data_IF_185700288389
#
_entry.id   IF_185700288389
#
_cell.length_a   1.000
_cell.length_b   1.000
_cell.length_c   1.000
_cell.angle_alpha   90.00
_cell.angle_beta   90.00
_cell.angle_gamma   90.00
#
_symmetry.space_group_name_H-M   'P 1'
#
loop_
_entity.id
_entity.type
_entity.pdbx_description
1 polymer ?
#
# COMPACT_ATOMS: atom_id res chain seq x y z
N UNK A 1 8.20 -42.43 14.04
CA UNK A 1 9.30 -41.87 13.08
C UNK A 1 7.79 -41.31 12.35
N UNK A 2 7.91 -40.05 11.71
CA UNK A 2 7.11 -39.57 11.33
C UNK A 2 6.94 -39.96 9.54
N UNK A 3 6.37 -40.37 8.79
CA UNK A 3 6.23 -40.84 7.49
C UNK A 3 6.03 -39.52 6.49
N UNK A 4 7.71 -39.08 5.65
CA UNK A 4 7.60 -38.17 4.76
C UNK A 4 6.52 -37.95 3.79
N UNK A 5 5.42 -37.08 3.50
CA UNK A 5 4.79 -36.71 2.28
C UNK A 5 5.72 -36.75 0.93
N UNK A 6 5.34 -37.83 0.13
CA UNK A 6 5.80 -37.91 -1.37
C UNK A 6 5.22 -36.48 -1.84
N UNK A 7 6.53 -35.82 -2.11
CA UNK A 7 6.37 -34.50 -3.30
C UNK A 7 5.58 -34.81 -4.39
N UNK A 8 4.82 -34.65 -5.06
CA UNK A 8 4.11 -34.84 -6.63
C UNK A 8 3.88 -33.84 -7.31
N UNK A 9 4.20 -33.40 -8.58
CA UNK A 9 4.27 -32.39 -9.17
C UNK A 9 2.26 -32.87 -9.66
N UNK A 10 1.58 -31.27 -9.41
CA UNK A 10 0.24 -31.40 -9.89
C UNK A 10 0.16 -30.43 -10.84
N UNK A 11 -0.77 -30.83 -12.00
CA UNK A 11 -0.95 -29.71 -12.99
C UNK A 11 -1.80 -28.53 -12.88
N UNK A 12 -1.28 -27.31 -12.67
CA UNK A 12 -1.84 -25.89 -12.07
C UNK A 12 -2.09 -24.93 -13.79
N UNK A 13 -3.23 -25.64 -13.87
CA UNK A 13 -3.85 -24.49 -15.25
C UNK A 13 -3.57 -23.24 -15.45
N UNK A 14 -3.23 -22.64 -16.59
CA UNK A 14 -2.77 -21.09 -16.75
C UNK A 14 -4.04 -20.44 -16.13
N UNK A 15 -3.89 -19.97 -15.51
CA UNK A 15 -4.45 -18.54 -14.94
C UNK A 15 -5.43 -17.60 -15.84
N UNK A 16 -6.64 -16.86 -15.79
CA UNK A 16 -7.18 -16.39 -16.80
C UNK A 16 -6.28 -15.03 -16.62
N UNK A 17 -6.40 -14.57 -17.81
CA UNK A 17 -5.83 -12.88 -17.92
C UNK A 17 -6.18 -12.14 -17.21
N UNK A 18 -5.59 -11.22 -16.10
CA UNK A 18 -5.73 -10.57 -15.39
C UNK A 18 -6.53 -9.23 -16.17
N UNK A 19 -7.75 -8.92 -15.23
CA UNK A 19 -8.09 -7.33 -16.20
C UNK A 19 -7.60 -6.16 -16.11
N UNK A 20 -7.34 -6.02 -17.71
CA UNK A 20 -6.75 -4.54 -18.30
C UNK A 20 -7.60 -3.36 -17.53
N UNK A 21 -6.63 -2.83 -16.26
CA UNK A 21 -7.39 -1.04 -15.92
C UNK A 21 -7.94 -0.35 -16.76
N UNK A 22 -9.04 -0.03 -17.29
CA UNK A 22 -9.18 1.41 -17.45
C UNK A 22 -8.52 2.43 -17.74
N UNK A 23 -8.37 3.36 -18.59
CA UNK A 23 -7.54 4.35 -18.10
C UNK A 23 -7.68 5.38 -17.74
N UNK A 24 -9.50 5.66 -17.74
CA UNK A 24 -10.06 6.28 -16.91
C UNK A 24 -9.91 6.11 -15.66
N UNK A 25 -10.06 5.07 -14.86
CA UNK A 25 -10.29 4.59 -13.31
C UNK A 25 -8.95 4.80 -13.10
N UNK A 26 -7.91 4.68 -13.82
CA UNK A 26 -6.26 4.92 -13.76
C UNK A 26 -5.90 6.17 -13.69
N UNK A 27 -6.73 7.06 -13.83
CA UNK A 27 -6.44 8.68 -13.77
C UNK A 27 -7.25 8.85 -12.44
N UNK A 28 -8.78 8.46 -12.31
CA UNK A 28 -9.23 8.64 -10.93
C UNK A 28 -8.90 8.48 -9.55
N UNK A 29 -8.37 6.68 -9.72
CA UNK A 29 -7.92 6.35 -8.82
C UNK A 29 -6.11 7.11 -8.31
N UNK A 30 -5.64 7.56 -8.98
CA UNK A 30 -4.23 8.26 -9.25
C UNK A 30 -4.58 9.76 -8.24
N UNK A 31 -5.59 10.20 -8.98
CA UNK A 31 -6.16 11.80 -8.06
C UNK A 31 -6.51 11.22 -6.78
N UNK A 32 -7.85 10.34 -6.67
CA UNK A 32 -8.22 10.25 -5.16
C UNK A 32 -6.95 10.00 -4.40
N UNK A 33 -5.97 8.66 -4.86
CA UNK A 33 -4.82 8.46 -4.01
C UNK A 33 -4.08 9.81 -3.59
N UNK A 34 -3.36 10.66 -4.43
CA UNK A 34 -2.79 11.93 -4.26
C UNK A 34 -3.10 12.30 -3.61
N UNK A 35 -4.73 13.04 -3.51
CA UNK A 35 -5.62 13.90 -2.60
C UNK A 35 -5.68 12.81 -1.18
N UNK A 36 -5.80 11.69 -0.86
CA UNK A 36 -5.86 10.94 0.19
C UNK A 36 -4.45 11.48 0.99
N UNK A 37 -3.47 10.97 0.31
CA UNK A 37 -1.99 11.07 0.63
C UNK A 37 -1.48 12.56 0.98
N UNK A 38 -1.99 13.80 0.72
CA UNK A 38 -1.87 14.50 0.88
C UNK A 38 -2.44 15.23 2.02
N UNK A 39 -4.06 14.94 2.41
CA UNK A 39 -4.74 15.33 3.12
C UNK A 39 -4.47 14.70 4.57
N UNK A 40 -4.39 13.26 3.87
CA UNK A 40 -4.25 13.06 5.23
C UNK A 40 -2.94 11.94 5.54
N UNK A 41 -2.14 11.50 4.93
CA UNK A 41 -1.47 10.86 5.37
C UNK A 41 0.09 11.19 5.25
N UNK A 42 0.34 12.13 4.56
CA UNK A 42 1.33 13.32 4.78
C UNK A 42 1.94 14.19 6.35
N UNK A 43 0.25 14.63 6.67
CA UNK A 43 0.63 15.36 7.57
C UNK A 43 0.52 14.93 8.97
N UNK A 44 -0.38 13.49 9.02
CA UNK A 44 -0.10 12.55 10.15
C UNK A 44 0.92 11.00 10.36
N UNK A 45 1.97 10.93 9.05
CA UNK A 45 3.30 10.17 8.73
C UNK A 45 4.29 11.00 8.95
N UNK A 46 3.86 11.92 8.49
CA UNK A 46 5.60 12.75 8.83
C UNK A 46 5.85 14.28 9.57
N UNK A 47 5.85 13.48 10.46
CA UNK A 47 5.83 14.16 12.24
C UNK A 47 7.28 14.82 12.19
N UNK A 48 7.83 15.78 12.55
CA UNK A 48 9.29 16.28 12.37
C UNK A 48 10.04 15.25 13.77
N UNK A 49 9.68 14.49 14.53
CA UNK A 49 9.85 13.50 15.64
C UNK A 49 9.80 12.54 14.95
N UNK A 50 10.82 11.61 14.00
CA UNK A 50 11.24 10.31 13.91
C UNK A 50 11.93 9.70 14.84
N UNK A 51 10.85 9.07 15.61
CA UNK A 51 11.05 7.84 16.72
C UNK A 51 12.15 7.08 15.99
N UNK A 52 12.75 7.00 14.51
CA UNK A 52 13.40 5.56 14.35
C UNK A 52 14.71 6.55 14.29
N UNK A 53 15.92 6.37 14.90
CA UNK A 53 17.20 6.63 15.15
C UNK A 53 17.79 6.53 13.88
N UNK A 54 17.87 5.65 13.27
CA UNK A 54 18.53 5.56 11.99
C UNK A 54 17.94 6.30 10.73
N UNK A 55 16.70 6.20 10.53
CA UNK A 55 15.87 6.76 9.30
C UNK A 55 14.36 8.01 9.60
N UNK A 56 14.68 9.02 8.66
CA UNK A 56 13.19 9.49 8.81
C UNK A 56 12.27 9.39 7.41
N UNK A 57 11.02 9.44 7.73
CA UNK A 57 10.49 8.91 6.75
C UNK A 57 10.08 11.22 5.86
N UNK A 58 10.44 11.17 4.96
CA UNK A 58 10.57 12.38 4.52
C UNK A 58 9.06 12.71 3.32
N UNK A 59 8.72 11.65 2.71
CA UNK A 59 7.61 11.77 1.98
C UNK A 59 6.80 10.69 1.54
N UNK A 60 5.53 10.70 1.21
CA UNK A 60 4.54 9.70 0.96
C UNK A 60 4.26 9.74 -0.56
N UNK A 61 3.87 8.69 -1.68
CA UNK A 61 3.43 8.88 -3.05
C UNK A 61 3.10 8.11 -3.61
N UNK A 62 2.04 7.88 -4.88
CA UNK A 62 1.29 6.73 -5.09
C UNK A 62 2.06 6.64 -6.87
N UNK A 63 2.11 5.52 -6.97
CA UNK A 63 2.54 5.55 -8.40
C UNK A 63 1.70 3.68 -9.10
N UNK A 64 1.32 3.86 -10.41
CA UNK A 64 1.20 2.69 -10.97
C UNK A 64 1.88 1.88 -11.71
N UNK A 65 1.79 1.00 -11.15
CA UNK A 65 2.75 -0.43 -11.58
C UNK A 65 1.78 -1.69 -12.06
N UNK A 66 1.89 -1.62 -13.47
CA UNK A 66 1.19 -2.60 -14.15
C UNK A 66 -0.63 -2.42 -13.81
N UNK A 67 -1.31 -3.61 -13.41
CA UNK A 67 -2.71 -3.60 -13.00
C UNK A 67 -2.81 -3.22 -11.51
N UNK A 68 -1.67 -2.64 -10.72
CA UNK A 68 -1.10 -2.73 -9.35
C UNK A 68 -1.30 -0.77 -9.22
N UNK A 69 -1.94 0.04 -7.89
CA UNK A 69 -1.46 0.87 -7.61
C UNK A 69 -0.33 0.88 -6.39
N UNK A 70 0.50 1.32 -6.40
CA UNK A 70 1.48 1.11 -5.03
C UNK A 70 1.94 2.65 -3.88
N UNK A 71 1.85 2.51 -3.15
CA UNK A 71 2.07 3.52 -2.05
C UNK A 71 3.29 3.04 -1.73
N UNK A 72 4.24 4.23 -1.65
CA UNK A 72 5.69 4.22 -1.62
C UNK A 72 5.74 5.48 -0.71
N UNK A 73 6.95 4.86 0.42
CA UNK A 73 7.74 6.00 1.37
C UNK A 73 8.92 6.01 1.20
N UNK A 74 9.17 7.61 1.10
CA UNK A 74 10.75 8.04 1.09
C UNK A 74 11.29 7.61 2.49
N UNK A 75 12.66 7.73 2.70
CA UNK A 75 12.65 7.50 3.98
C UNK A 75 14.68 8.18 3.76
N UNK A 76 14.78 9.16 4.47
CA UNK A 76 16.07 9.39 4.20
C UNK A 76 17.14 9.28 5.68
N UNK A 77 18.38 8.43 5.41
CA UNK A 77 19.30 7.81 6.77
C UNK A 77 19.62 9.37 7.00
N UNK A 78 19.37 9.47 8.72
CA UNK A 78 20.29 9.77 9.34
C UNK A 78 21.63 9.64 9.65
N UNK A 79 22.28 9.19 9.05
CA UNK A 79 23.77 8.37 9.46
C UNK A 79 24.14 9.40 8.14
N UNK A 80 25.46 10.40 8.24
CA UNK A 80 25.90 10.93 7.41
C UNK A 80 26.85 10.11 6.40
N UNK A 81 27.47 8.88 6.77
CA UNK A 81 28.05 8.04 6.11
C UNK A 81 27.48 6.91 5.38
N UNK A 82 26.07 7.23 5.59
CA UNK A 82 24.79 6.16 4.21
C UNK A 82 25.35 6.17 2.84
N UNK A 83 25.91 4.68 2.49
CA UNK A 83 26.04 4.42 0.74
C UNK A 83 24.91 4.92 0.56
N UNK A 84 23.72 5.09 0.88
CA UNK A 84 22.04 5.03 0.21
C UNK A 84 21.73 6.25 1.56
N UNK A 85 21.53 7.86 1.28
CA UNK A 85 21.08 8.64 2.06
C UNK A 85 19.42 8.38 1.74
N UNK A 86 19.38 8.27 0.60
CA UNK A 86 17.75 8.09 0.40
C UNK A 86 17.20 7.09 -0.09
N UNK A 87 15.72 6.11 0.34
CA UNK A 87 15.58 5.12 -0.33
C UNK A 87 14.14 4.66 -0.38
N UNK A 88 13.21 4.65 -1.07
CA UNK A 88 11.89 4.07 -1.73
C UNK A 88 11.66 2.99 -0.93
N UNK A 89 10.41 2.46 -0.19
CA UNK A 89 9.81 1.82 0.56
C UNK A 89 8.46 1.05 0.09
N UNK A 90 8.08 0.63 -0.13
CA UNK A 90 6.16 0.06 -0.45
C UNK A 90 5.78 -0.53 0.50
N UNK A 91 4.55 -0.07 0.79
CA UNK A 91 4.20 -0.72 2.58
C UNK A 91 2.48 -0.97 1.96
N UNK A 92 1.74 -0.47 0.85
CA UNK A 92 0.06 -0.86 0.51
C UNK A 92 0.04 -1.12 -0.71
N UNK A 93 -0.83 -1.90 -1.09
CA UNK A 93 -0.85 -2.01 -2.71
C UNK A 93 -2.65 -2.09 -2.99
N UNK A 94 -2.79 -1.58 -4.26
CA UNK A 94 -4.50 -1.83 -4.24
C UNK A 94 -4.16 -2.69 -6.15
N UNK A 95 -4.95 -3.88 -5.63
CA UNK A 95 -5.27 -4.59 -6.99
C UNK A 95 -6.48 -4.12 -7.89
N UNK A 96 -6.75 -4.28 -9.02
CA UNK A 96 -7.61 -3.95 -9.73
C UNK A 96 -8.39 -5.28 -10.54
N UNK A 97 -9.48 -5.15 -9.69
CA UNK A 97 -10.32 -6.39 -10.01
C UNK A 97 -11.28 -6.30 -11.02
N UNK A 98 -11.81 -5.54 -10.60
CA UNK A 98 -13.34 -4.96 -11.12
C UNK A 98 -13.43 -3.54 -11.18
N UNK A 99 -14.63 -2.93 -12.18
CA UNK A 99 -14.78 -1.60 -11.79
C UNK A 99 -15.39 -1.20 -11.08
N UNK A 100 -14.50 0.05 -10.32
CA UNK A 100 -15.21 0.23 -8.35
C UNK A 100 -14.59 -0.77 -7.40
N UNK A 101 -13.98 -1.87 -7.73
CA UNK A 101 -13.12 -2.99 -7.35
C UNK A 101 -11.89 -2.98 -7.17
N UNK A 102 -11.36 -3.19 -5.57
CA UNK A 102 -9.89 -3.18 -5.73
C UNK A 102 -9.92 -3.26 -4.38
N UNK A 103 -8.68 -4.30 -4.44
CA UNK A 103 -8.32 -5.07 -3.09
C UNK A 103 -6.98 -4.52 -2.75
N UNK A 104 -7.20 -4.48 -1.29
CA UNK A 104 -5.80 -3.80 -0.51
C UNK A 104 -5.06 -4.68 -0.08
N UNK A 105 -3.52 -5.12 -0.23
CA UNK A 105 -2.80 -6.05 0.44
C UNK A 105 -1.40 -5.06 1.08
N UNK A 106 -1.74 -5.40 2.58
CA UNK A 106 -0.22 -4.68 2.98
C UNK A 106 0.79 -5.52 2.85
N UNK A 107 2.07 -5.04 3.21
CA UNK A 107 3.06 -5.75 3.07
C UNK A 107 3.82 -6.11 4.18
N UNK A 108 3.45 -7.04 4.43
CA UNK A 108 3.66 -8.15 6.03
C UNK A 108 4.94 -8.65 6.26
N UNK A 109 5.89 -7.71 5.37
CA UNK A 109 6.97 -8.75 5.83
C UNK A 109 8.04 -7.39 4.97
N UNK A 110 8.03 -6.39 5.53
CA UNK A 110 9.00 -4.93 5.71
C UNK A 110 9.54 -4.79 7.17
N UNK A 111 10.14 -6.56 7.27
CA UNK A 111 10.83 -7.16 8.47
C UNK A 111 12.23 -6.01 8.71
N UNK A 112 12.30 -4.44 8.78
CA UNK A 112 13.22 -3.92 9.30
C UNK A 112 12.52 -2.16 9.82
N UNK A 113 11.37 -2.41 9.79
CA UNK A 113 11.00 -1.05 10.43
C UNK A 113 9.43 -1.29 11.19
N UNK A 114 10.16 -2.60 12.63
CA UNK A 114 9.38 -2.80 13.01
C UNK A 114 8.64 -2.34 14.30
N UNK A 115 8.27 -1.70 14.80
CA UNK A 115 6.83 -1.55 15.40
C UNK A 115 6.53 -0.42 15.75
N UNK A 116 6.53 0.27 15.24
CA UNK A 116 5.45 1.54 15.19
C UNK A 116 4.66 2.18 13.88
N UNK A 117 5.45 2.25 12.36
CA UNK A 117 4.65 2.30 11.60
C UNK A 117 3.51 1.54 11.06
N UNK A 118 3.37 0.27 12.04
CA UNK A 118 2.58 -0.71 12.08
C UNK A 118 1.39 -0.19 13.06
N UNK A 119 1.63 0.62 13.85
CA UNK A 119 0.59 1.13 14.79
C UNK A 119 -0.05 2.34 13.86
N UNK A 120 0.32 2.81 13.30
CA UNK A 120 -0.04 4.09 12.64
C UNK A 120 -1.13 3.77 11.48
N UNK A 121 -0.67 2.58 10.72
CA UNK A 121 -1.80 1.68 9.34
C UNK A 121 -2.71 0.76 10.18
N UNK A 122 -2.84 0.49 11.32
CA UNK A 122 -3.78 -0.44 12.44
C UNK A 122 -5.16 0.44 12.09
N UNK A 123 -5.13 1.09 12.68
CA UNK A 123 -6.92 2.16 12.34
C UNK A 123 -7.41 2.65 11.39
N UNK A 124 -6.18 2.41 10.44
CA UNK A 124 -7.06 2.44 8.72
C UNK A 124 -7.23 1.04 8.65
N UNK A 125 -6.92 -0.26 9.08
CA UNK A 125 -7.13 -1.37 8.83
C UNK A 125 -8.80 -1.84 9.72
N UNK A 126 -8.89 -1.29 10.83
CA UNK A 126 -9.93 -1.16 11.39
C UNK A 126 -11.56 -0.04 10.82
N UNK A 127 -11.11 0.89 9.94
CA UNK A 127 -12.25 1.21 9.36
C UNK A 127 -12.70 0.60 7.91
N UNK A 128 -11.62 -0.24 7.74
CA UNK A 128 -11.93 -0.94 6.28
C UNK A 128 -12.60 -2.19 6.58
N UNK A 129 -13.91 -2.57 5.51
CA UNK A 129 -14.47 -3.59 5.76
C UNK A 129 -13.65 -4.83 5.90
N UNK A 130 -13.82 -5.95 6.80
CA UNK A 130 -13.24 -7.27 6.84
C UNK A 130 -12.96 -8.08 5.26
N UNK A 131 -13.94 -7.56 4.69
CA UNK A 131 -13.90 -8.40 3.17
C UNK A 131 -13.06 -7.74 2.17
N UNK A 132 -12.39 -6.48 2.59
CA UNK A 132 -11.24 -6.40 1.66
C UNK A 132 -11.77 -5.34 0.57
N UNK A 133 -12.54 -5.29 0.30
CA UNK A 133 -13.34 -4.60 -0.56
C UNK A 133 -13.50 -2.83 -0.01
N UNK A 134 -13.14 -2.32 -1.10
CA UNK A 134 -13.43 -0.89 -0.94
C UNK A 134 -14.56 -0.60 -2.17
N UNK A 135 -15.43 -0.60 -2.03
CA UNK A 135 -16.55 0.32 -2.78
C UNK A 135 -16.40 1.71 -2.88
N UNK A 136 -15.17 2.47 -4.23
CA UNK A 136 -15.76 3.48 -3.69
C UNK A 136 -16.73 4.36 -4.66
N UNK A 137 -17.83 4.57 -3.40
CA UNK A 137 -19.08 4.98 -3.35
C UNK A 137 -19.03 6.30 -4.24
N UNK A 138 -19.42 6.18 -5.83
CA UNK A 138 -19.42 7.61 -6.40
C UNK A 138 -20.68 8.68 -5.64
N UNK A 139 -20.82 8.23 -4.29
CA UNK A 139 -22.25 9.25 -3.73
C UNK A 139 -21.51 9.93 -2.97
N UNK A 140 -20.59 9.91 -2.47
CA UNK A 140 -20.09 11.07 -0.73
C UNK A 140 -19.71 12.65 -1.38
N UNK A 141 -20.13 12.85 -2.40
CA UNK A 141 -19.80 14.30 -2.86
C UNK A 141 -20.64 14.92 -2.26
N UNK A 142 -22.01 14.66 -1.28
CA UNK A 142 -22.83 15.35 -0.62
C UNK A 142 -23.23 15.63 0.57
N UNK A 143 -22.35 15.22 1.15
CA UNK A 143 -22.89 15.32 3.01
C UNK A 143 -21.32 16.03 3.62
N UNK A 144 -21.43 17.74 3.54
CA UNK A 144 -21.05 18.34 4.39
C UNK A 144 -21.74 19.64 4.41
N UNK A 145 -22.74 19.85 5.13
CA UNK A 145 -23.46 20.58 5.74
C UNK A 145 -23.20 20.94 7.21
#
# INVERSE_FOLDING_TARGET
>A
MAKKRKKIWVYSPAKLPKPKVPEAEKKLILEKCSQFIESELKPKCITSESNNPFFRLVDIFGKWYRNFFHFYAVYDSLDPDSPKPSFEKRFTRLEYVAPDRFNIAYMRHSVSIESEQLRFFNPINRKLPPDGKFIIDPTQENRSV
#
